data_IF_503844443306
#
_entry.id   IF_503844443306
#
_cell.length_a   1.000
_cell.length_b   1.000
_cell.length_c   1.000
_cell.angle_alpha   90.00
_cell.angle_beta   90.00
_cell.angle_gamma   90.00
#
_symmetry.space_group_name_H-M   'P 1'
#
loop_
_entity.id
_entity.type
_entity.pdbx_description
1 polymer ?
#
# COMPACT_ATOMS: atom_id res chain seq x y z
N UNK A 1 4.71 22.35 -2.98
CA UNK A 1 3.77 20.76 -2.65
C UNK A 1 3.80 20.38 -3.66
N UNK A 2 4.03 19.15 -4.17
CA UNK A 2 3.70 18.04 -5.36
C UNK A 2 2.94 17.34 -5.08
N UNK A 3 1.76 17.20 -5.72
CA UNK A 3 0.79 15.73 -5.60
C UNK A 3 1.32 15.00 -7.11
N UNK A 4 2.08 14.05 -7.29
CA UNK A 4 1.79 13.36 -8.58
C UNK A 4 0.46 12.22 -8.37
N UNK A 5 0.34 12.45 -9.80
CA UNK A 5 -0.58 10.79 -9.75
C UNK A 5 0.55 9.80 -10.06
N UNK A 6 -0.60 8.80 -9.14
CA UNK A 6 0.68 7.99 -8.65
C UNK A 6 -0.68 6.34 -9.18
N UNK A 7 -1.39 6.82 -9.72
CA UNK A 7 -1.94 5.59 -9.96
C UNK A 7 -1.92 4.41 -10.56
N UNK A 8 -2.12 3.06 -10.78
CA UNK A 8 -1.94 1.96 -11.70
C UNK A 8 -2.79 1.54 -12.01
N UNK A 9 -2.67 0.57 -13.22
CA UNK A 9 -4.01 0.01 -13.51
C UNK A 9 -5.01 -0.84 -12.62
N UNK A 10 -3.94 -1.58 -11.35
CA UNK A 10 -5.03 -1.54 -10.46
C UNK A 10 -5.47 -0.74 -9.08
N UNK A 11 -6.01 0.33 -9.53
CA UNK A 11 -5.72 1.83 -8.74
C UNK A 11 -4.46 2.07 -7.95
N UNK A 12 -4.60 2.81 -6.51
CA UNK A 12 -4.06 2.73 -5.88
C UNK A 12 -2.74 2.35 -5.45
N UNK A 13 -1.48 2.81 -4.84
CA UNK A 13 -0.29 1.89 -4.99
C UNK A 13 0.03 2.02 -3.59
N UNK A 14 0.93 1.61 -2.73
CA UNK A 14 1.29 1.75 -1.53
C UNK A 14 3.14 1.87 -1.37
N UNK A 15 3.70 2.69 -2.75
CA UNK A 15 4.66 3.46 -2.72
C UNK A 15 6.28 2.74 -2.75
N UNK A 16 6.31 1.29 -2.69
CA UNK A 16 6.73 -0.01 -2.01
C UNK A 16 7.34 -0.48 -3.51
N UNK A 17 8.38 -0.81 -4.01
CA UNK A 17 8.64 -1.69 -5.20
C UNK A 17 8.08 -2.69 -5.11
N UNK A 18 7.71 -3.20 -6.22
CA UNK A 18 7.20 -4.56 -6.48
C UNK A 18 7.20 -5.25 -8.08
N UNK A 19 7.78 -6.15 -8.04
CA UNK A 19 7.55 -6.57 -9.33
C UNK A 19 6.56 -6.86 -9.89
N UNK A 20 4.93 -6.71 -9.35
CA UNK A 20 4.32 -6.38 -10.14
C UNK A 20 3.47 -5.54 -10.18
N UNK A 21 3.86 -4.33 -9.07
CA UNK A 21 3.23 -2.86 -9.49
C UNK A 21 3.89 -1.65 -9.85
N UNK A 22 5.63 -2.55 -9.51
CA UNK A 22 7.05 -1.48 -10.57
C UNK A 22 6.95 -1.19 -9.04
N UNK A 23 8.52 -0.51 -9.94
CA UNK A 23 9.89 0.22 -8.66
C UNK A 23 9.07 1.75 -7.74
N UNK A 24 7.99 1.66 -7.42
CA UNK A 24 7.45 2.97 -6.63
C UNK A 24 8.50 3.92 -5.92
N UNK A 25 9.39 3.21 -5.11
CA UNK A 25 10.13 3.91 -4.23
C UNK A 25 10.92 4.48 -4.82
N UNK A 26 11.58 3.62 -5.38
CA UNK A 26 12.65 4.52 -6.28
C UNK A 26 12.25 5.47 -7.11
N UNK A 27 11.19 5.00 -8.04
CA UNK A 27 10.74 6.43 -8.67
C UNK A 27 10.34 7.32 -8.00
N UNK A 28 9.97 7.29 -6.44
CA UNK A 28 9.72 8.66 -5.72
C UNK A 28 11.35 9.42 -5.28
N UNK A 29 12.10 8.29 -5.07
CA UNK A 29 13.76 8.71 -4.26
C UNK A 29 14.37 9.01 -5.47
N UNK A 30 14.31 8.83 -6.57
CA UNK A 30 15.58 9.15 -8.04
C UNK A 30 14.84 9.31 -9.02
N UNK A 31 13.95 9.82 -9.22
CA UNK A 31 13.22 10.35 -10.16
C UNK A 31 12.26 11.46 -10.00
N UNK A 32 11.07 11.16 -9.38
CA UNK A 32 9.80 12.44 -9.20
C UNK A 32 10.11 13.41 -8.35
N UNK A 33 11.20 12.94 -7.11
CA UNK A 33 11.28 14.17 -6.02
C UNK A 33 12.34 15.01 -7.01
N UNK A 34 13.81 13.77 -6.83
CA UNK A 34 14.44 14.91 -8.03
C UNK A 34 14.29 16.02 -9.22
N UNK A 35 13.51 15.77 -9.97
CA UNK A 35 12.74 16.20 -10.83
C UNK A 35 11.98 17.58 -10.45
N UNK A 36 11.20 17.42 -9.53
CA UNK A 36 10.54 18.62 -8.92
C UNK A 36 11.27 19.34 -8.15
N UNK A 37 12.48 19.29 -7.59
CA UNK A 37 13.24 19.76 -7.16
C UNK A 37 14.12 20.81 -8.05
N UNK A 38 14.73 20.09 -9.07
CA UNK A 38 15.29 20.40 -9.95
C UNK A 38 14.70 21.39 -11.11
N UNK A 39 13.51 21.24 -11.18
CA UNK A 39 12.24 22.04 -12.11
C UNK A 39 11.54 23.56 -11.48
N UNK A 40 12.14 23.30 -10.16
CA UNK A 40 11.01 24.51 -9.25
C UNK A 40 12.31 25.00 -8.16
N UNK A 41 13.24 24.50 -8.15
CA UNK A 41 14.57 25.21 -7.22
C UNK A 41 13.80 24.82 -6.08
N UNK A 42 13.56 23.90 -5.84
CA UNK A 42 12.88 23.79 -3.92
C UNK A 42 14.03 22.48 -3.15
N UNK A 43 13.26 21.99 -2.37
CA UNK A 43 13.50 20.75 -1.65
C UNK A 43 15.49 20.61 -1.06
N UNK A 44 15.60 19.65 -1.33
CA UNK A 44 17.13 18.98 -1.25
C UNK A 44 16.82 18.04 0.16
N UNK A 45 18.45 18.00 0.88
CA UNK A 45 18.33 16.85 1.99
C UNK A 45 17.88 18.06 3.24
N UNK A 46 17.38 17.66 4.54
CA UNK A 46 16.85 18.43 5.46
C UNK A 46 15.35 19.44 5.20
N UNK A 47 15.21 19.44 3.68
CA UNK A 47 13.67 20.14 3.56
C UNK A 47 13.01 19.14 2.64
N UNK A 48 12.95 17.90 2.58
CA UNK A 48 12.01 17.02 1.92
C UNK A 48 10.98 16.70 3.33
N UNK A 49 9.85 16.98 2.77
CA UNK A 49 8.18 16.54 4.00
C UNK A 49 7.69 16.08 2.79
N UNK A 50 7.26 14.22 3.50
CA UNK A 50 6.04 13.73 2.56
C UNK A 50 4.70 13.45 3.70
N UNK A 51 3.75 13.47 2.79
CA UNK A 51 2.15 12.80 3.92
C UNK A 51 1.29 12.28 2.88
N UNK A 52 0.29 11.89 3.52
CA UNK A 52 -0.46 10.62 2.80
C UNK A 52 -1.98 10.58 3.51
N UNK A 53 -2.80 9.89 3.12
CA UNK A 53 -4.03 9.50 4.15
C UNK A 53 -4.17 8.03 3.11
N UNK A 54 -4.52 6.76 4.31
CA UNK A 54 -4.86 5.22 3.54
C UNK A 54 -3.42 5.55 3.24
N UNK A 55 -3.63 4.10 2.06
CA UNK A 55 -2.27 3.99 1.03
C UNK A 55 -0.93 5.17 0.98
N UNK A 56 -1.83 6.62 1.17
CA UNK A 56 -0.50 7.36 1.30
C UNK A 56 0.19 7.71 2.57
N UNK A 57 -0.52 7.15 3.78
CA UNK A 57 -0.42 7.21 4.94
C UNK A 57 0.92 6.29 4.81
N UNK A 58 0.25 5.07 4.51
CA UNK A 58 1.22 3.77 4.58
C UNK A 58 2.57 4.05 4.02
N UNK A 59 2.35 4.58 2.74
CA UNK A 59 3.59 4.97 1.99
C UNK A 59 4.54 5.90 2.77
N UNK A 60 3.65 6.94 4.27
CA UNK A 60 4.48 7.91 4.50
C UNK A 60 5.29 7.53 5.29
N UNK A 61 4.32 6.58 6.34
CA UNK A 61 5.61 5.60 7.43
C UNK A 61 6.22 4.65 6.83
N UNK A 62 5.76 4.19 6.09
CA UNK A 62 7.13 2.75 5.26
C UNK A 62 8.38 3.42 4.64
N UNK A 63 8.27 5.24 3.99
CA UNK A 63 9.24 5.52 3.75
C UNK A 63 10.13 6.26 4.62
N UNK A 64 9.15 6.84 5.69
CA UNK A 64 9.92 7.51 6.97
C UNK A 64 10.66 6.25 7.75
N UNK A 65 10.48 5.18 7.86
CA UNK A 65 11.52 3.81 8.49
C UNK A 65 12.29 3.58 7.24
N UNK A 66 12.22 3.65 6.34
CA UNK A 66 13.24 2.90 5.38
C UNK A 66 13.73 3.73 4.99
N UNK A 67 13.81 5.03 4.39
CA UNK A 67 14.41 6.07 4.23
C UNK A 67 14.61 7.47 4.50
N UNK A 68 15.07 7.28 5.74
CA UNK A 68 14.85 8.79 6.94
C UNK A 68 16.12 9.60 6.73
N UNK A 69 17.09 9.19 5.78
CA UNK A 69 18.16 10.24 5.57
C UNK A 69 17.63 10.74 3.96
N UNK A 70 16.70 10.71 3.33
CA UNK A 70 16.09 11.23 1.92
C UNK A 70 14.94 11.97 2.92
N UNK A 71 14.12 11.56 3.67
CA UNK A 71 13.31 12.57 4.02
C UNK A 71 13.40 13.57 5.42
N UNK A 72 13.04 14.15 5.36
CA UNK A 72 13.23 15.08 6.78
C UNK A 72 12.14 15.70 7.60
N UNK A 73 10.58 15.25 7.27
CA UNK A 73 9.64 15.27 8.09
C UNK A 73 8.32 14.29 7.48
N UNK A 74 7.56 13.67 8.23
CA UNK A 74 6.50 13.03 7.88
C UNK A 74 4.84 13.16 8.41
N UNK A 75 3.86 12.85 7.41
CA UNK A 75 2.95 12.97 8.46
C UNK A 75 2.07 12.40 7.87
N UNK A 76 1.61 11.23 8.75
CA UNK A 76 0.75 10.36 8.57
C UNK A 76 -0.87 10.09 8.60
N UNK A 77 -1.57 9.87 7.75
CA UNK A 77 -3.06 10.23 8.33
C UNK A 77 -3.96 8.73 8.18
N UNK A 78 -4.09 7.76 8.88
CA UNK A 78 -5.18 6.49 8.87
C UNK A 78 -4.21 5.73 8.20
N UNK A 79 -2.68 5.78 8.24
CA UNK A 79 -2.07 4.84 7.30
C UNK A 79 -2.64 3.68 7.75
N UNK A 80 -2.41 2.78 6.25
CA UNK A 80 -2.80 1.01 6.58
C UNK A 80 -1.30 0.62 7.44
N UNK A 81 -1.76 0.07 8.62
CA UNK A 81 -0.87 -0.63 9.62
C UNK A 81 -1.65 -1.90 10.78
N UNK A 82 -0.95 -2.48 11.02
CA UNK A 82 -1.53 -3.50 11.65
C UNK A 82 -2.38 -4.73 10.49
N UNK A 83 -1.41 -5.05 9.48
CA UNK A 83 -2.32 -5.37 8.68
C UNK A 83 -3.39 -6.70 8.59
N UNK A 84 -3.21 -7.29 9.62
CA UNK A 84 -4.07 -8.23 10.60
C UNK A 84 -5.35 -7.94 10.92
N UNK A 85 -5.37 -6.75 11.10
CA UNK A 85 -6.61 -6.20 11.58
C UNK A 85 -7.43 -5.33 10.28
N UNK A 86 -6.33 -4.68 9.49
CA UNK A 86 -7.47 -3.80 8.54
C UNK A 86 -7.02 -4.91 6.71
N UNK A 87 -6.84 -6.30 6.62
CA UNK A 87 -6.57 -6.22 5.68
C UNK A 87 -7.50 -7.92 5.89
N UNK A 88 -7.50 -8.93 6.81
CA UNK A 88 -7.61 -10.26 6.56
C UNK A 88 -9.33 -10.02 7.01
N UNK A 89 -9.67 -8.80 7.59
CA UNK A 89 -11.64 -9.31 7.79
C UNK A 89 -12.02 -8.97 5.65
N UNK A 90 -11.47 -8.66 5.04
CA UNK A 90 -11.81 -7.86 3.62
C UNK A 90 -11.67 -9.71 2.78
N UNK A 91 -10.38 -10.51 3.00
CA UNK A 91 -10.62 -11.47 2.20
C UNK A 91 -12.02 -12.47 2.10
N UNK A 92 -12.79 -12.67 2.71
CA UNK A 92 -14.21 -13.44 2.53
C UNK A 92 -14.61 -12.66 1.67
N UNK A 93 -14.94 -11.59 1.34
CA UNK A 93 -15.63 -10.93 0.53
C UNK A 93 -14.65 -10.50 -0.28
N UNK A 94 -13.71 -10.29 -0.94
CA UNK A 94 -12.71 -10.95 -1.88
C UNK A 94 -13.00 -12.72 -2.69
N UNK A 95 -12.95 -13.51 -1.51
CA UNK A 95 -13.40 -14.37 -2.01
C UNK A 95 -14.56 -15.10 -3.03
N UNK A 96 -16.12 -14.38 -1.76
CA UNK A 96 -17.44 -14.10 -2.35
C UNK A 96 -17.55 -13.30 -3.77
N UNK A 97 -16.26 -12.49 -3.95
CA UNK A 97 -16.47 -11.59 -5.62
C UNK A 97 -15.80 -12.48 -6.57
N UNK A 98 -14.79 -13.18 -6.00
CA UNK A 98 -13.97 -14.47 -7.45
C UNK A 98 -14.99 -15.40 -7.55
N UNK A 99 -15.55 -16.12 -6.85
CA UNK A 99 -16.80 -17.37 -6.78
C UNK A 99 -17.70 -16.69 -8.11
N UNK A 100 -17.69 -15.85 -8.19
CA UNK A 100 -18.92 -15.27 -9.35
C UNK A 100 -18.03 -15.83 -11.16
N UNK A 101 -16.86 -15.51 -10.68
CA UNK A 101 -16.12 -15.59 -11.87
C UNK A 101 -15.06 -16.99 -12.25
N UNK A 102 -15.99 -18.28 -11.28
CA UNK A 102 -15.17 -19.31 -11.03
C UNK A 102 -14.11 -19.30 -10.33
N UNK A 103 -13.74 -18.43 -9.09
CA UNK A 103 -12.34 -18.30 -8.58
C UNK A 103 -11.16 -17.79 -9.45
N UNK A 104 -11.56 -17.16 -11.27
CA UNK A 104 -10.95 -16.19 -11.60
C UNK A 104 -9.96 -15.33 -11.23
N UNK A 105 -9.07 -14.54 -11.19
CA UNK A 105 -8.66 -13.34 -10.71
C UNK A 105 -8.57 -12.72 -11.99
N UNK A 106 -8.29 -13.21 -13.45
CA UNK A 106 -7.88 -12.71 -14.58
C UNK A 106 -9.58 -12.14 -15.15
N UNK A 107 -10.34 -13.07 -15.43
CA UNK A 107 -12.15 -12.85 -15.06
C UNK A 107 -12.36 -11.83 -14.61
N UNK A 108 -12.58 -11.97 -13.41
CA UNK A 108 -13.12 -10.82 -12.02
C UNK A 108 -12.45 -9.62 -13.05
N UNK A 109 -10.92 -9.14 -13.16
CA UNK A 109 -10.73 -7.98 -13.50
C UNK A 109 -10.97 -7.90 -14.93
N UNK A 110 -11.17 -8.40 -15.95
CA UNK A 110 -11.71 -8.08 -16.72
C UNK A 110 -12.83 -7.96 -17.02
N UNK A 111 -13.72 -8.22 -16.60
CA UNK A 111 -15.30 -7.84 -16.35
C UNK A 111 -15.30 -6.52 -15.56
N UNK A 112 -13.84 -6.52 -14.59
CA UNK A 112 -14.55 -4.94 -13.59
C UNK A 112 -14.08 -3.57 -14.36
N UNK A 113 -13.07 -4.12 -15.58
CA UNK A 113 -12.35 -2.72 -16.47
C UNK A 113 -13.65 -2.71 -17.51
N UNK A 114 -14.28 -3.66 -18.06
CA UNK A 114 -15.08 -3.66 -19.12
C UNK A 114 -16.27 -2.89 -18.50
N UNK A 115 -16.65 -2.42 -17.21
CA UNK A 115 -18.08 -2.30 -16.60
C UNK A 115 -18.06 -0.43 -17.09
N UNK A 116 -18.99 -0.04 -17.86
CA UNK A 116 -19.31 1.51 -17.62
C UNK A 116 -19.51 2.29 -16.45
N UNK A 117 -19.71 1.53 -15.38
CA UNK A 117 -19.81 2.03 -14.16
C UNK A 117 -19.17 0.84 -12.67
N UNK A 118 -18.21 1.29 -12.11
CA UNK A 118 -18.18 0.31 -10.88
C UNK A 118 -18.90 0.19 -9.97
N UNK A 119 -19.07 -0.66 -9.01
CA UNK A 119 -19.52 -0.54 -7.81
C UNK A 119 -18.37 0.11 -6.98
N UNK A 120 -19.10 0.49 -5.70
CA UNK A 120 -18.09 0.78 -4.59
C UNK A 120 -17.14 -0.77 -3.87
N UNK A 121 -18.63 -1.53 -3.99
CA UNK A 121 -17.47 -3.11 -3.48
C UNK A 121 -16.59 -3.16 -4.36
N UNK A 122 -17.13 -3.30 -5.69
CA UNK A 122 -16.09 -3.87 -6.52
C UNK A 122 -14.36 -3.01 -7.02
N UNK A 123 -14.46 -1.99 -6.37
CA UNK A 123 -13.80 -0.79 -5.87
C UNK A 123 -12.62 -1.41 -4.55
N UNK A 124 -13.24 -1.63 -3.62
CA UNK A 124 -12.94 -2.52 -2.53
C UNK A 124 -12.53 -3.94 -2.52
N UNK A 125 -12.92 -4.52 -4.09
CA UNK A 125 -12.21 -5.98 -4.32
C UNK A 125 -11.14 -5.26 -5.08
N UNK A 126 -10.65 -4.34 -6.41
CA UNK A 126 -9.73 -4.23 -6.91
C UNK A 126 -8.59 -3.69 -5.60
N UNK A 127 -9.16 -2.98 -4.82
CA UNK A 127 -8.07 -2.70 -3.40
C UNK A 127 -7.31 -3.57 -3.12
N UNK A 128 -8.26 -4.68 -2.43
CA UNK A 128 -7.54 -5.97 -2.17
C UNK A 128 -6.55 -6.53 -3.12
N UNK A 129 -7.12 -6.87 -4.43
CA UNK A 129 -5.95 -7.24 -5.09
C UNK A 129 -4.74 -6.66 -5.30
N UNK A 130 -4.79 -5.52 -5.12
CA UNK A 130 -3.40 -4.47 -5.53
C UNK A 130 -3.08 -4.90 -4.13
N UNK A 131 -3.54 -4.97 -2.87
CA UNK A 131 -2.52 -5.13 -2.00
C UNK A 131 -1.78 -6.25 -1.95
N UNK A 132 -2.39 -7.18 -2.81
CA UNK A 132 -1.64 -8.76 -3.09
C UNK A 132 -0.35 -8.43 -4.08
N UNK A 133 -0.79 -7.65 -4.93
CA UNK A 133 0.28 -7.20 -6.03
C UNK A 133 1.20 -6.38 -5.63
N UNK A 134 0.78 -5.55 -4.60
CA UNK A 134 1.93 -5.00 -3.61
C UNK A 134 2.86 -5.85 -2.49
N UNK A 135 2.38 -6.44 -1.78
CA UNK A 135 3.38 -7.00 -0.59
C UNK A 135 3.35 -8.55 -0.85
N UNK A 136 2.87 -9.32 -1.93
CA UNK A 136 3.08 -10.79 -1.67
C UNK A 136 3.21 -10.77 -3.15
N UNK A 137 3.88 -10.49 -4.73
CA UNK A 137 3.06 -10.84 -5.57
C UNK A 137 4.07 -11.51 -6.09
N UNK A 138 3.11 -12.38 -7.08
CA UNK A 138 3.48 -13.51 -7.92
C UNK A 138 3.83 -13.33 -9.16
N UNK A 139 4.81 -13.36 -10.01
CA UNK A 139 5.08 -13.22 -11.41
C UNK A 139 4.33 -13.78 -12.57
N UNK A 140 4.83 -15.35 -11.84
CA UNK A 140 3.84 -15.81 -12.80
C UNK A 140 2.33 -16.22 -13.51
N UNK A 141 1.55 -15.25 -12.17
CA UNK A 141 0.09 -14.82 -11.87
C UNK A 141 -0.32 -13.73 -12.52
N UNK A 142 -1.87 -13.95 -12.94
CA UNK A 142 -2.09 -12.67 -13.76
C UNK A 142 -2.17 -11.49 -13.04
N UNK A 143 -1.64 -10.51 -13.75
CA UNK A 143 -1.15 -9.25 -13.10
C UNK A 143 -0.08 -9.39 -11.72
N UNK A 144 0.46 -10.67 -11.14
CA UNK A 144 1.19 -10.37 -10.13
C UNK A 144 0.29 -10.91 -8.65
N UNK A 145 -1.34 -11.34 -9.16
CA UNK A 145 -1.51 -11.63 -7.64
C UNK A 145 -1.70 -12.78 -7.66
N UNK A 146 -1.49 -13.20 -6.20
CA UNK A 146 -1.71 -14.39 -5.82
C UNK A 146 -2.57 -13.96 -4.36
N UNK A 147 -3.48 -14.88 -3.88
CA UNK A 147 -4.07 -14.66 -2.38
C UNK A 147 -3.21 -14.94 -1.55
N UNK A 148 -3.12 -14.22 0.18
CA UNK A 148 -2.65 -15.10 1.19
C UNK A 148 -3.66 -15.98 2.08
N UNK A 149 -4.81 -16.40 1.48
CA UNK A 149 -5.57 -17.40 1.74
C UNK A 149 -5.89 -18.13 0.61
N UNK A 150 -6.34 -19.61 1.62
CA UNK A 150 -7.05 -20.35 0.44
C UNK A 150 -8.56 -19.63 0.37
N UNK A 151 -8.60 -20.17 -1.14
CA UNK A 151 -9.58 -19.72 -2.06
C UNK A 151 -11.00 -20.66 -1.68
N UNK A 152 -11.20 -21.88 -1.01
CA UNK A 152 -12.34 -22.48 -0.67
C UNK A 152 -13.01 -22.05 0.93
N UNK A 153 -11.70 -22.40 1.55
CA UNK A 153 -11.79 -22.24 3.05
C UNK A 153 -11.78 -20.79 3.77
N UNK A 154 -10.89 -19.79 2.95
CA UNK A 154 -10.29 -18.78 3.52
C UNK A 154 -9.49 -18.76 4.28
N UNK A 155 -8.84 -19.97 5.04
CA UNK A 155 -7.09 -20.33 6.19
C UNK A 155 -6.34 -19.94 5.11
N UNK A 156 -5.55 -18.47 6.59
CA UNK A 156 -4.35 -17.84 6.44
C UNK A 156 -3.75 -19.05 5.38
N UNK A 157 -2.92 -18.93 4.17
CA UNK A 157 -1.43 -19.61 3.71
C UNK A 157 -0.52 -19.01 4.30
N UNK A 158 0.32 -19.27 5.18
CA UNK A 158 1.57 -18.43 6.63
C UNK A 158 2.43 -17.85 5.03
N UNK A 159 2.67 -18.65 4.53
CA UNK A 159 4.17 -18.40 3.63
C UNK A 159 4.00 -16.87 2.65
N UNK A 160 2.61 -17.01 2.18
CA UNK A 160 2.17 -15.81 1.58
C UNK A 160 1.96 -14.22 2.52
N UNK A 161 1.10 -14.83 3.32
CA UNK A 161 1.06 -13.94 4.87
C UNK A 161 2.35 -13.42 5.09
N UNK A 162 3.43 -14.31 4.97
CA UNK A 162 4.16 -13.30 5.47
C UNK A 162 5.02 -12.22 4.40
N UNK A 163 4.69 -12.00 3.46
CA UNK A 163 4.67 -10.88 2.44
C UNK A 163 4.01 -9.79 2.65
N UNK A 164 2.87 -9.67 3.63
CA UNK A 164 2.39 -8.45 4.09
C UNK A 164 2.57 -8.16 5.17
N UNK A 165 3.14 -9.47 6.16
CA UNK A 165 3.91 -8.94 7.59
C UNK A 165 5.03 -8.21 7.74
N UNK A 166 5.99 -8.70 6.58
CA UNK A 166 7.15 -7.79 6.43
C UNK A 166 7.31 -6.36 5.60
N UNK A 167 5.88 -5.93 5.01
CA UNK A 167 5.73 -4.78 4.73
C UNK A 167 4.99 -3.89 6.06
N UNK A 168 4.14 -4.36 6.85
CA UNK A 168 3.77 -4.41 7.80
C UNK A 168 4.04 -3.12 8.74
N UNK A 169 3.98 -1.77 8.35
CA UNK A 169 5.02 -0.54 9.58
C UNK A 169 5.00 -0.57 10.97
N UNK A 170 4.57 -1.49 11.75
CA UNK A 170 4.60 -2.03 12.81
C UNK A 170 5.92 -2.78 13.32
N UNK A 171 6.00 -4.33 11.90
CA UNK A 171 7.08 -5.19 11.72
C UNK A 171 8.00 -4.22 11.17
N UNK A 172 7.99 -3.57 10.89
CA UNK A 172 9.14 -2.63 10.37
C UNK A 172 9.64 -2.01 11.55
N UNK A 173 8.45 -1.37 12.22
CA UNK A 173 9.19 -0.28 13.36
C UNK A 173 10.06 -1.00 14.57
N UNK A 174 9.73 -2.23 14.37
CA UNK A 174 10.83 -3.27 15.58
C UNK A 174 12.23 -2.68 15.61
N UNK A 175 12.49 -3.11 14.02
CA UNK A 175 13.59 -2.31 13.83
C UNK A 175 14.32 -0.87 13.46
N UNK A 176 13.28 -0.35 13.00
CA UNK A 176 13.71 0.67 11.93
C UNK A 176 13.34 2.10 13.17
N UNK A 177 12.50 2.15 14.07
CA UNK A 177 11.70 3.31 14.99
C UNK A 177 12.89 4.20 15.04
N UNK A 178 14.25 3.82 15.33
CA UNK A 178 15.67 4.34 16.29
C UNK A 178 15.99 5.50 15.25
N UNK A 179 15.32 5.20 13.71
CA UNK A 179 16.04 6.31 12.26
C UNK A 179 15.20 7.15 12.05
N UNK A 180 13.86 6.58 12.92
CA UNK A 180 12.53 8.03 12.35
C UNK A 180 13.35 9.38 14.05
N UNK A 181 14.45 9.07 14.81
CA UNK A 181 15.17 10.10 15.58
C UNK A 181 15.63 11.26 14.76
N UNK A 182 15.88 10.95 13.30
CA UNK A 182 16.16 12.19 12.23
C UNK A 182 15.70 12.88 11.69
N UNK A 183 14.12 12.41 12.05
CA UNK A 183 13.38 13.07 11.09
C UNK A 183 13.11 14.60 12.18
N UNK A 184 12.87 16.02 11.51
CA UNK A 184 12.81 16.77 12.11
C UNK A 184 11.24 16.82 12.46
N UNK A 185 10.17 16.31 12.03
CA UNK A 185 8.67 15.65 12.73
C UNK A 185 8.41 14.85 11.95
N UNK A 186 7.59 13.89 12.76
CA UNK A 186 6.80 13.19 12.56
C UNK A 186 5.45 13.50 13.38
N UNK A 187 4.82 13.54 12.36
CA UNK A 187 3.15 13.57 12.69
C UNK A 187 1.94 12.43 12.51
N UNK A 188 1.38 11.47 13.70
CA UNK A 188 0.30 10.36 13.20
C UNK A 188 -0.80 10.61 13.74
N UNK A 189 -2.14 10.60 13.11
CA UNK A 189 -3.30 10.61 13.70
C UNK A 189 -3.79 9.51 12.81
N UNK A 190 -5.44 9.01 12.93
CA UNK A 190 -6.64 8.45 13.21
C UNK A 190 -8.04 8.68 13.38
N UNK A 191 -8.84 8.89 12.72
CA UNK A 191 -10.14 9.16 13.16
C UNK A 191 -10.12 7.59 14.02
N UNK A 192 -11.83 8.26 14.86
CA UNK A 192 -12.43 7.35 15.76
C UNK A 192 -13.38 6.94 15.34
N UNK A 193 -13.42 6.92 14.35
CA UNK A 193 -14.47 6.24 13.16
C UNK A 193 -14.48 5.87 12.07
N UNK A 194 -13.69 4.59 12.26
CA UNK A 194 -12.58 3.95 11.19
C UNK A 194 -13.26 2.77 10.86
N UNK A 195 -13.70 2.15 9.59
CA UNK A 195 -14.30 1.01 8.86
C UNK A 195 -13.25 0.06 8.31
N UNK A 196 -12.17 0.05 8.39
CA UNK A 196 -10.76 -0.58 8.26
C UNK A 196 -9.63 -1.15 9.25
N UNK A 197 -10.75 -0.50 10.49
CA UNK A 197 -9.37 -0.87 11.70
C UNK A 197 -8.30 0.02 11.63
N UNK A 198 -7.87 1.18 10.75
CA UNK A 198 -6.83 1.63 11.19
C UNK A 198 -6.39 2.16 12.13
N UNK A 199 -7.43 2.38 12.99
CA UNK A 199 -7.57 3.02 14.55
C UNK A 199 -6.05 2.30 15.58
N UNK A 200 -6.48 1.17 15.14
CA UNK A 200 -5.81 0.51 16.33
C UNK A 200 -4.20 0.03 15.75
N UNK A 201 -3.88 0.40 14.75
CA UNK A 201 -2.21 -0.03 13.81
C UNK A 201 -2.00 1.65 13.95
N UNK A 202 -2.34 2.57 13.41
CA UNK A 202 -1.88 3.67 13.40
C UNK A 202 -1.69 5.07 14.60
#
# INVERSE_FOLDING_TARGET
VAMPDCFTRLGGNQYINSPAMGPWADYLLTECVPFVELSFACGGTGRRGLFGKSSGGYGAIVHALLYPHFWAAAAVHSGDMAHELCHLPEFPKVLRALAKTNNSIETWLKDFFAKPKTADSDVHILMMLAMCASYDPDPGAYMGIRLPVDMDTCEVIPERWKGFVDWDPLTLAVTHAQDLKTLKALHIDCGTDDQYNLVYGA
#
